data_IF_777510051475
#
_entry.id   IF_777510051475
#
_cell.length_a   1.000
_cell.length_b   1.000
_cell.length_c   1.000
_cell.angle_alpha   90.00
_cell.angle_beta   90.00
_cell.angle_gamma   90.00
#
_symmetry.space_group_name_H-M   'P 1'
#
loop_
_entity.id
_entity.type
_entity.pdbx_description
1 polymer ?
#
# COMPACT_ATOMS: atom_id res chain seq x y z
N UNK A 1 -10.78 3.49 -12.12
CA UNK A 1 -10.31 3.75 -10.63
C UNK A 1 -10.32 5.54 -11.10
N UNK A 2 -11.13 6.53 -10.26
CA UNK A 2 -11.55 7.72 -9.89
C UNK A 2 -10.42 8.38 -9.70
N UNK A 3 -10.71 9.85 -9.48
CA UNK A 3 -9.77 10.44 -9.28
C UNK A 3 -9.14 10.83 -7.77
N UNK A 4 -10.14 10.34 -6.54
CA UNK A 4 -10.27 9.77 -5.52
C UNK A 4 -10.18 8.47 -5.08
N UNK A 5 -9.99 7.81 -5.75
CA UNK A 5 -9.52 6.04 -5.76
C UNK A 5 -7.88 5.84 -5.61
N UNK A 6 -7.99 4.86 -4.70
CA UNK A 6 -6.42 4.35 -4.62
C UNK A 6 -6.96 2.82 -3.95
N UNK A 7 -5.69 2.19 -5.23
CA UNK A 7 -5.98 0.25 -5.15
C UNK A 7 -4.91 0.19 -3.74
N UNK A 8 -4.56 -0.70 -2.57
CA UNK A 8 -3.60 -1.03 -1.85
C UNK A 8 -3.44 -2.42 -1.99
N UNK A 9 -2.36 -3.04 -1.64
CA UNK A 9 -2.57 -4.33 -1.49
C UNK A 9 -1.03 -4.17 -0.28
N UNK A 10 -1.67 -5.08 0.71
CA UNK A 10 -0.46 -5.52 1.81
C UNK A 10 0.03 -7.06 1.83
N UNK A 11 1.38 -6.83 2.27
CA UNK A 11 2.30 -7.70 2.01
C UNK A 11 3.04 -7.91 3.55
N UNK A 12 3.48 -9.52 3.52
CA UNK A 12 4.32 -9.11 4.99
C UNK A 12 5.87 -9.91 4.00
N UNK A 13 6.78 -8.84 4.55
CA UNK A 13 8.29 -9.00 4.34
C UNK A 13 8.99 -10.33 4.78
N UNK A 14 9.72 -11.08 4.04
CA UNK A 14 10.30 -12.11 4.66
C UNK A 14 10.68 -11.44 6.25
N UNK A 15 10.97 -12.28 7.37
CA UNK A 15 11.38 -12.19 8.38
C UNK A 15 12.94 -11.66 8.40
N UNK A 16 13.40 -10.78 8.40
CA UNK A 16 15.18 -10.25 8.49
C UNK A 16 15.69 -10.80 8.91
N UNK A 17 16.12 -11.78 8.58
CA UNK A 17 17.37 -12.77 9.23
C UNK A 17 18.47 -12.81 8.22
N UNK A 18 19.73 -13.40 9.16
CA UNK A 18 20.90 -13.61 8.47
C UNK A 18 20.60 -15.11 7.52
N UNK A 19 21.28 -15.00 6.85
CA UNK A 19 21.19 -16.32 5.87
C UNK A 19 20.98 -17.32 6.69
N UNK A 20 21.74 -17.82 7.67
CA UNK A 20 21.74 -19.04 8.43
C UNK A 20 20.52 -19.38 9.28
N UNK A 21 19.90 -18.10 9.63
CA UNK A 21 18.69 -18.58 10.58
C UNK A 21 17.53 -17.95 9.47
N UNK A 22 17.63 -17.82 8.01
CA UNK A 22 16.15 -18.16 7.34
C UNK A 22 15.93 -19.20 6.86
N UNK A 23 14.35 -19.55 7.99
CA UNK A 23 13.93 -20.63 7.56
C UNK A 23 12.88 -20.74 6.35
N UNK A 24 12.49 -21.81 5.95
CA UNK A 24 11.66 -21.82 4.86
C UNK A 24 10.04 -21.18 4.89
N UNK A 25 9.50 -20.67 4.18
CA UNK A 25 8.32 -20.03 4.63
C UNK A 25 7.65 -20.65 5.70
N UNK A 26 7.04 -21.95 5.30
CA UNK A 26 6.13 -22.87 6.18
C UNK A 26 6.62 -23.25 7.65
N UNK A 27 7.94 -22.38 8.15
CA UNK A 27 8.15 -23.30 8.98
C UNK A 27 8.63 -21.55 10.32
N UNK A 28 8.34 -20.22 9.31
CA UNK A 28 8.34 -18.95 9.76
C UNK A 28 6.82 -18.48 10.23
N UNK A 29 5.37 -19.06 9.15
CA UNK A 29 4.41 -17.88 9.70
C UNK A 29 3.89 -18.84 11.01
N UNK A 30 3.56 -17.85 12.17
CA UNK A 30 2.90 -17.95 13.34
C UNK A 30 3.63 -18.18 14.36
N UNK A 31 5.22 -17.98 14.26
CA UNK A 31 6.18 -17.92 14.65
C UNK A 31 5.93 -16.00 15.50
N UNK A 32 6.15 -15.74 16.87
CA UNK A 32 6.72 -14.74 17.04
C UNK A 32 7.81 -14.20 16.57
N UNK A 33 7.84 -12.79 16.06
CA UNK A 33 9.27 -12.07 16.40
C UNK A 33 8.97 -10.44 15.50
N UNK A 34 10.15 -10.01 15.15
CA UNK A 34 9.88 -8.60 14.48
C UNK A 34 9.84 -9.36 12.79
N UNK A 35 8.39 -8.05 12.48
CA UNK A 35 8.59 -8.63 11.35
C UNK A 35 7.70 -7.69 10.68
N UNK A 36 7.76 -7.31 9.05
CA UNK A 36 7.70 -5.79 8.56
C UNK A 36 6.33 -6.31 7.76
N UNK A 37 5.42 -4.95 7.76
CA UNK A 37 4.37 -5.65 6.77
C UNK A 37 4.56 -4.05 5.69
N UNK A 38 4.35 -4.46 4.49
CA UNK A 38 4.58 -3.61 3.62
C UNK A 38 3.13 -3.56 2.97
N UNK A 39 2.69 -1.89 2.82
CA UNK A 39 1.21 -1.72 2.46
C UNK A 39 1.72 -0.63 1.08
N UNK A 40 1.41 -1.13 -0.21
CA UNK A 40 1.72 -0.50 -1.80
C UNK A 40 0.29 -0.37 -2.04
N UNK A 41 0.53 1.28 -2.87
CA UNK A 41 -0.51 2.24 -3.08
C UNK A 41 -0.19 2.25 -4.56
N UNK A 42 -1.36 2.44 -5.28
CA UNK A 42 -1.19 2.96 -6.54
C UNK A 42 -2.42 3.75 -7.05
N UNK A 43 -2.50 5.05 -7.64
CA UNK A 43 -3.76 6.15 -7.54
C UNK A 43 -3.70 6.83 -9.02
N UNK A 44 -4.21 7.18 -9.30
CA UNK A 44 -4.43 7.96 -10.73
C UNK A 44 -4.21 9.57 -10.37
N UNK A 45 -3.25 10.19 -11.02
CA UNK A 45 -2.53 11.70 -10.86
C UNK A 45 -3.68 12.44 -10.74
N UNK A 46 -4.21 13.64 -10.13
CA UNK A 46 -5.27 14.51 -10.76
C UNK A 46 -4.65 15.31 -11.79
N UNK A 47 -5.57 15.36 -13.20
CA UNK A 47 -4.85 15.81 -14.66
C UNK A 47 -4.74 17.04 -13.48
N UNK A 48 -3.65 18.10 -14.32
CA UNK A 48 -3.58 19.29 -13.87
C UNK A 48 -4.76 20.06 -14.79
N UNK A 49 -5.86 20.80 -14.26
CA UNK A 49 -7.01 21.41 -14.95
C UNK A 49 -6.58 22.29 -15.22
N UNK A 50 -5.71 22.48 -16.47
CA UNK A 50 -5.12 23.47 -16.65
C UNK A 50 -6.12 24.44 -17.06
N UNK A 51 -5.66 25.78 -16.93
CA UNK A 51 -6.51 27.24 -16.59
C UNK A 51 -7.33 27.03 -17.74
N UNK A 52 -8.50 27.85 -17.48
CA UNK A 52 -9.66 28.22 -18.31
C UNK A 52 -9.15 29.13 -19.26
N UNK A 53 -8.63 28.89 -20.16
CA UNK A 53 -8.27 29.90 -21.31
C UNK A 53 -8.67 29.24 -22.35
N UNK A 54 -9.33 28.97 -23.30
CA UNK A 54 -9.77 29.04 -25.32
C UNK A 54 -8.62 28.86 -25.87
N UNK A 55 -9.24 26.94 -26.64
CA UNK A 55 -8.84 26.82 -27.94
C UNK A 55 -9.61 25.51 -27.79
N UNK A 56 -9.92 24.98 -28.71
CA UNK A 56 -10.40 23.64 -29.05
C UNK A 56 -9.26 22.62 -29.36
N UNK A 57 -9.03 21.89 -28.55
CA UNK A 57 -8.41 20.40 -29.30
C UNK A 57 -8.51 19.43 -28.55
N UNK A 58 -9.35 18.44 -28.17
CA UNK A 58 -9.52 17.47 -27.27
C UNK A 58 -7.98 16.60 -27.46
N UNK A 59 -6.90 16.88 -26.87
CA UNK A 59 -5.47 15.90 -27.15
C UNK A 59 -6.11 15.17 -25.08
N UNK A 60 -6.39 14.11 -25.73
CA UNK A 60 -6.94 13.10 -24.49
C UNK A 60 -5.41 13.01 -23.83
N UNK A 61 -4.74 12.97 -23.69
CA UNK A 61 -3.53 12.73 -22.51
C UNK A 61 -3.58 11.50 -21.71
N UNK A 62 -2.87 10.53 -21.93
CA UNK A 62 -3.07 9.17 -21.42
C UNK A 62 -2.53 9.68 -19.68
N UNK A 63 -4.19 8.80 -19.22
CA UNK A 63 -4.16 9.12 -17.48
C UNK A 63 -2.58 8.91 -16.76
N UNK A 64 -1.86 9.44 -16.11
CA UNK A 64 -0.56 8.89 -15.05
C UNK A 64 -1.39 8.92 -13.70
N UNK A 65 -0.42 7.86 -13.21
CA UNK A 65 -0.32 7.03 -12.18
C UNK A 65 0.76 7.40 -11.68
N UNK A 66 0.65 7.24 -9.89
CA UNK A 66 1.24 7.24 -9.09
C UNK A 66 1.30 6.05 -8.35
N UNK A 67 2.46 5.89 -7.61
CA UNK A 67 3.10 4.46 -6.67
C UNK A 67 3.56 4.79 -5.29
N UNK A 68 3.57 4.02 -4.32
CA UNK A 68 4.00 4.84 -3.10
C UNK A 68 4.18 3.90 -2.12
N UNK A 69 5.01 2.90 -1.86
CA UNK A 69 4.58 2.18 -0.51
C UNK A 69 5.14 2.86 1.08
N UNK A 70 4.68 1.88 1.96
CA UNK A 70 5.07 2.14 3.03
C UNK A 70 5.32 1.15 4.16
N UNK A 71 6.29 1.48 5.04
CA UNK A 71 6.47 0.12 5.62
C UNK A 71 6.53 0.38 7.04
N UNK A 72 5.68 -0.46 7.87
CA UNK A 72 5.46 -0.28 9.23
C UNK A 72 6.45 -2.21 9.80
N UNK A 73 7.28 -1.52 10.82
CA UNK A 73 7.86 -2.74 11.53
C UNK A 73 7.25 -2.74 12.38
N UNK A 74 7.21 -3.96 13.37
CA UNK A 74 5.99 -4.78 14.73
C UNK A 74 7.13 -5.73 14.88
N UNK A 75 7.28 -5.25 16.08
CA UNK A 75 8.49 -6.33 17.51
C UNK A 75 6.95 -7.09 18.10
N UNK A 76 7.68 -8.20 17.66
CA UNK A 76 7.04 -9.82 18.40
C UNK A 76 5.65 -10.01 17.93
N UNK A 77 5.70 -9.64 16.33
CA UNK A 77 4.25 -9.91 15.55
C UNK A 77 4.29 -11.29 15.38
N UNK A 78 3.12 -11.98 15.43
CA UNK A 78 2.66 -13.47 14.82
C UNK A 78 2.45 -13.57 13.55
N UNK A 79 2.31 -12.60 12.67
CA UNK A 79 1.72 -12.19 11.28
C UNK A 79 0.52 -12.41 11.21
N UNK A 80 -0.40 -12.67 12.49
CA UNK A 80 -1.77 -13.30 12.13
C UNK A 80 -3.01 -12.22 11.25
N UNK A 81 -4.40 -12.43 11.04
CA UNK A 81 -4.68 -11.72 10.59
C UNK A 81 -4.96 -10.40 11.14
N UNK A 82 -5.21 -10.49 12.87
CA UNK A 82 -5.14 -9.44 13.98
C UNK A 82 -4.10 -8.54 13.75
N UNK A 83 -2.90 -8.85 13.57
CA UNK A 83 -1.51 -8.19 13.34
C UNK A 83 -1.36 -7.46 12.01
N UNK A 84 -2.18 -8.16 10.64
CA UNK A 84 -2.23 -7.65 9.82
C UNK A 84 -3.51 -6.35 9.34
N UNK A 85 -4.87 -6.65 9.64
CA UNK A 85 -5.63 -5.37 10.45
C UNK A 85 -4.79 -4.27 10.54
N UNK A 86 -4.02 -4.86 11.88
CA UNK A 86 -3.83 -3.49 12.90
C UNK A 86 -2.79 -2.56 12.40
N UNK A 87 -1.95 -3.15 12.08
CA UNK A 87 -0.90 -2.35 11.11
C UNK A 87 -1.27 -2.08 9.92
N UNK A 88 -2.06 -2.76 8.78
CA UNK A 88 -2.85 -2.23 7.74
C UNK A 88 -3.40 -1.27 8.48
N UNK A 89 -3.92 -0.87 9.25
CA UNK A 89 -4.76 0.77 9.48
C UNK A 89 -3.82 1.64 9.92
N UNK A 90 -2.92 1.17 10.29
CA UNK A 90 -2.09 2.46 10.87
C UNK A 90 -1.48 2.82 9.42
N UNK A 91 -0.79 1.76 8.41
CA UNK A 91 -0.10 2.59 7.05
C UNK A 91 -0.99 2.97 6.60
N UNK A 92 -2.33 2.78 6.56
CA UNK A 92 -3.87 3.13 5.53
C UNK A 92 -4.16 4.50 6.04
N UNK A 93 -3.75 4.94 7.30
CA UNK A 93 -4.16 5.94 7.97
C UNK A 93 -2.92 7.06 7.57
N UNK A 94 -1.95 6.75 7.63
CA UNK A 94 -0.55 7.34 7.30
C UNK A 94 -0.46 8.11 5.93
N UNK A 95 -0.90 7.23 4.75
CA UNK A 95 -1.06 7.47 3.52
C UNK A 95 -2.43 8.46 3.38
N UNK A 96 -3.83 8.01 3.50
CA UNK A 96 -4.56 9.68 3.61
C UNK A 96 -4.87 10.51 4.25
N UNK A 97 -3.35 10.66 5.03
CA UNK A 97 -2.55 11.74 5.72
C UNK A 97 -1.90 12.22 5.02
N UNK A 98 -1.11 11.84 3.74
CA UNK A 98 -0.32 12.40 3.21
C UNK A 98 -1.10 12.67 1.81
N UNK A 99 -2.09 12.20 1.57
CA UNK A 99 -2.93 12.32 0.41
C UNK A 99 -4.20 12.16 0.29
N UNK A 100 -4.70 13.09 1.31
CA UNK A 100 -6.17 13.77 1.81
C UNK A 100 -7.28 13.72 0.38
N UNK A 101 -6.82 14.04 -0.39
CA UNK A 101 -7.91 13.94 -2.05
C UNK A 101 -8.07 12.27 -2.13
N UNK A 102 -7.47 11.17 -1.79
CA UNK A 102 -8.28 9.94 -1.74
C UNK A 102 -9.00 9.34 -0.72
N UNK A 103 -9.94 9.57 -1.27
CA UNK A 103 -11.27 8.79 -0.22
C UNK A 103 -11.89 7.51 -0.26
N UNK A 104 -11.71 6.81 -1.14
CA UNK A 104 -11.61 5.84 -1.67
C UNK A 104 -10.81 4.90 -2.08
N UNK A 105 -11.02 3.45 -0.75
CA UNK A 105 -9.41 2.78 -0.95
C UNK A 105 -9.63 1.53 -1.34
N UNK A 106 -9.31 0.58 -2.47
CA UNK A 106 -10.03 -0.31 -2.74
C UNK A 106 -8.30 -1.43 -2.41
N UNK A 107 -9.35 -2.36 -1.65
CA UNK A 107 -7.94 -3.55 -0.65
C UNK A 107 -7.84 -4.79 -1.67
N UNK A 108 -6.99 -4.92 -1.98
CA UNK A 108 -6.80 -6.19 -2.49
C UNK A 108 -5.42 -6.84 -1.38
N UNK A 109 -6.04 -8.38 -0.76
CA UNK A 109 -4.87 -8.96 -0.14
C UNK A 109 -5.16 -10.00 -1.26
N UNK A 110 -3.58 -10.71 -0.79
CA UNK A 110 -3.26 -11.85 -1.85
C UNK A 110 -3.47 -13.65 -1.08
N UNK A 111 -4.17 -13.37 -0.21
CA UNK A 111 -4.78 -14.43 0.90
C UNK A 111 -5.70 -14.86 -0.17
N UNK A 112 -5.89 -15.79 -1.09
CA UNK A 112 -6.75 -16.59 -1.24
C UNK A 112 -6.41 -18.19 -1.17
#
# INVERSE_FOLDING_TARGET
>A
MDEDDALCTFDWDQKILPEEHREPQSAYFGKKGMSVLVGSFAWKDPVPRLARTTITTPSHSPPTYSTESYIGAITDAAQTELDTLSAGEIITKQFKTDHPHIKTLHKRTDNA
#
